data_IF_660361933127
#
_entry.id   IF_660361933127
#
_cell.length_a   1.000
_cell.length_b   1.000
_cell.length_c   1.000
_cell.angle_alpha   90.00
_cell.angle_beta   90.00
_cell.angle_gamma   90.00
#
_symmetry.space_group_name_H-M   'P 1'
#
loop_
_entity.id
_entity.type
_entity.pdbx_description
1 polymer ?
#
# COMPACT_ATOMS: atom_id res chain seq x y z
N UNK A 1 80.51 13.94 -0.89
CA UNK A 1 80.10 13.12 0.71
C UNK A 1 79.31 13.85 0.82
N UNK A 2 78.24 13.22 1.29
CA UNK A 2 76.37 12.97 1.16
C UNK A 2 76.45 14.40 2.80
N UNK A 3 75.96 15.20 3.04
CA UNK A 3 75.06 15.59 4.90
C UNK A 3 73.64 14.56 4.67
N UNK A 4 73.49 14.06 5.59
CA UNK A 4 72.53 13.56 6.30
C UNK A 4 71.79 14.54 6.51
N UNK A 5 69.59 15.02 6.56
CA UNK A 5 68.89 15.80 7.01
C UNK A 5 68.36 15.18 8.41
N UNK A 6 68.25 15.92 9.27
CA UNK A 6 67.36 15.15 10.74
C UNK A 6 65.98 15.27 9.96
N UNK A 7 65.32 14.29 10.32
CA UNK A 7 63.96 14.60 10.49
C UNK A 7 63.33 15.15 11.96
N UNK A 8 62.87 16.08 11.47
CA UNK A 8 62.66 16.73 12.38
C UNK A 8 60.46 16.50 12.17
N UNK A 9 59.96 16.29 13.18
CA UNK A 9 58.42 15.44 13.56
C UNK A 9 58.08 16.77 13.73
N UNK A 10 56.96 17.17 13.23
CA UNK A 10 56.48 18.04 13.28
C UNK A 10 54.95 17.75 14.12
N UNK A 11 54.55 17.46 15.30
CA UNK A 11 53.46 17.15 15.31
C UNK A 11 52.24 18.05 15.29
N UNK A 12 51.58 18.47 13.94
CA UNK A 12 50.18 19.22 14.11
C UNK A 12 49.08 18.73 14.80
N UNK A 13 48.79 19.61 16.30
CA UNK A 13 47.79 19.74 16.79
C UNK A 13 46.30 19.96 15.56
N UNK A 14 46.08 19.27 15.07
CA UNK A 14 44.68 19.68 14.63
C UNK A 14 43.33 19.70 15.18
N UNK A 15 42.67 20.96 15.70
CA UNK A 15 41.55 21.33 16.74
C UNK A 15 40.34 19.96 16.45
N UNK A 16 39.98 19.60 17.26
CA UNK A 16 39.08 18.77 17.52
C UNK A 16 37.32 19.30 17.02
N UNK A 17 37.03 19.33 15.80
CA UNK A 17 36.09 20.09 15.21
C UNK A 17 34.70 18.91 16.19
N UNK A 18 34.36 19.67 16.62
CA UNK A 18 32.78 19.32 17.51
C UNK A 18 32.12 18.79 16.34
N UNK A 19 31.61 17.71 16.21
CA UNK A 19 30.63 17.67 14.89
C UNK A 19 29.48 17.70 15.84
N UNK A 20 29.04 18.85 15.54
CA UNK A 20 27.44 19.39 15.73
C UNK A 20 26.81 18.27 14.73
N UNK A 21 26.17 17.41 15.51
CA UNK A 21 25.31 16.26 14.79
C UNK A 21 24.00 17.33 14.20
N UNK A 22 24.05 18.12 12.88
CA UNK A 22 22.85 18.57 11.96
C UNK A 22 22.34 17.46 12.24
N UNK A 23 21.04 17.32 12.68
CA UNK A 23 19.97 16.03 12.53
C UNK A 23 19.37 16.74 11.53
N UNK A 24 19.96 15.85 9.89
CA UNK A 24 19.09 15.93 8.86
C UNK A 24 17.66 15.93 8.96
N UNK A 25 16.87 16.78 8.75
CA UNK A 25 15.74 16.97 8.73
C UNK A 25 15.39 15.98 7.26
N UNK A 26 15.39 14.53 7.42
CA UNK A 26 15.05 13.59 6.23
C UNK A 26 13.79 13.67 6.20
N UNK A 27 12.64 15.26 6.19
CA UNK A 27 11.37 14.47 5.85
C UNK A 27 11.06 14.29 4.31
N UNK A 28 10.33 12.80 4.50
CA UNK A 28 9.97 11.93 2.85
C UNK A 28 9.07 13.12 2.92
N UNK A 29 8.83 13.45 0.86
CA UNK A 29 8.52 13.89 0.35
C UNK A 29 7.03 13.54 0.59
N UNK A 30 6.09 14.05 1.06
CA UNK A 30 4.37 13.45 1.23
C UNK A 30 4.45 13.02 2.90
N UNK A 31 5.30 12.99 3.95
CA UNK A 31 5.36 12.90 5.10
C UNK A 31 4.09 13.83 5.85
N UNK A 32 3.30 13.63 6.71
CA UNK A 32 2.30 14.36 7.34
C UNK A 32 3.39 14.69 8.47
N UNK A 33 3.39 16.27 8.38
CA UNK A 33 4.11 17.18 9.98
C UNK A 33 3.64 16.55 11.29
N UNK A 34 2.39 16.50 11.30
CA UNK A 34 1.55 15.88 12.58
C UNK A 34 1.36 14.50 13.18
N UNK A 35 1.36 13.33 12.43
CA UNK A 35 0.76 12.21 11.95
C UNK A 35 -0.15 11.82 13.07
N UNK A 36 0.09 12.55 14.63
CA UNK A 36 -0.79 12.19 15.38
C UNK A 36 -2.57 13.01 15.21
N UNK A 37 -2.11 14.16 14.21
CA UNK A 37 -3.61 14.53 13.93
C UNK A 37 -4.43 13.86 13.02
N UNK A 38 -3.74 13.30 12.23
CA UNK A 38 -4.29 12.13 11.28
C UNK A 38 -4.95 11.46 11.90
N UNK A 39 -3.93 10.52 13.06
CA UNK A 39 -4.22 9.47 13.84
C UNK A 39 -5.95 9.71 14.44
N UNK A 40 -6.18 10.90 15.04
CA UNK A 40 -6.86 11.75 16.04
C UNK A 40 -8.24 12.27 14.69
N UNK A 41 -7.87 12.72 13.31
CA UNK A 41 -8.90 12.76 12.63
C UNK A 41 -9.79 11.28 12.09
N UNK A 42 -8.89 10.34 11.89
CA UNK A 42 -9.08 9.12 11.55
C UNK A 42 -10.09 8.34 13.05
N UNK A 43 -9.99 8.53 14.04
CA UNK A 43 -10.98 9.07 15.07
C UNK A 43 -12.23 9.07 14.96
N UNK A 44 -11.52 10.66 15.00
CA UNK A 44 -13.48 11.51 14.40
C UNK A 44 -14.02 11.21 13.61
N UNK A 45 -13.84 10.78 12.42
CA UNK A 45 -14.60 10.34 11.47
C UNK A 45 -15.20 8.88 11.78
N UNK A 46 -14.47 8.04 12.67
CA UNK A 46 -14.92 6.93 12.57
C UNK A 46 -16.42 6.62 14.23
N UNK A 47 -16.04 7.72 14.63
CA UNK A 47 -16.88 8.13 15.65
C UNK A 47 -18.37 8.75 14.92
N UNK A 48 -18.48 10.05 14.32
CA UNK A 48 -19.04 10.07 13.58
C UNK A 48 -19.89 9.33 12.83
N UNK A 49 -19.32 8.17 12.00
CA UNK A 49 -20.18 7.09 11.24
C UNK A 49 -20.63 6.56 12.18
N UNK A 50 -20.35 5.69 13.35
CA UNK A 50 -20.73 5.61 14.57
C UNK A 50 -21.79 5.92 15.12
N UNK A 51 -21.87 6.82 15.12
CA UNK A 51 -22.75 7.67 16.11
C UNK A 51 -24.03 7.85 14.81
N UNK A 52 -24.09 8.12 13.75
CA UNK A 52 -24.70 8.02 12.59
C UNK A 52 -25.78 6.64 12.60
N UNK A 53 -25.04 5.91 12.56
CA UNK A 53 -25.41 4.66 12.32
C UNK A 53 -26.53 4.26 13.68
N UNK A 54 -25.85 4.49 14.75
CA UNK A 54 -26.77 4.20 15.93
C UNK A 54 -27.94 5.20 15.65
N UNK A 55 -27.82 6.28 15.49
CA UNK A 55 -28.96 6.99 15.47
C UNK A 55 -30.24 6.99 14.59
N UNK A 56 -29.96 6.43 13.78
CA UNK A 56 -31.15 6.00 12.61
C UNK A 56 -31.59 4.84 12.70
N UNK A 57 -30.63 3.94 13.77
CA UNK A 57 -31.38 2.32 14.46
C UNK A 57 -32.40 2.35 15.34
N UNK A 58 -32.31 3.94 15.62
CA UNK A 58 -33.51 4.40 16.59
C UNK A 58 -34.51 5.24 15.59
N UNK A 59 -33.97 5.48 14.82
CA UNK A 59 -35.15 6.26 14.13
C UNK A 59 -36.34 5.03 13.25
N UNK A 60 -35.42 4.12 12.82
CA UNK A 60 -36.39 2.89 12.30
C UNK A 60 -37.01 2.30 13.16
N UNK A 61 -36.85 1.68 14.22
CA UNK A 61 -38.04 1.49 15.06
C UNK A 61 -39.51 2.05 14.72
N UNK A 62 -39.39 3.27 14.71
CA UNK A 62 -40.77 4.13 13.94
C UNK A 62 -41.29 4.08 12.84
N UNK A 63 -41.07 3.45 11.57
CA UNK A 63 -41.42 3.43 10.44
C UNK A 63 -40.92 2.32 9.60
N UNK A 64 -41.60 1.65 9.16
CA UNK A 64 -41.20 0.76 8.08
C UNK A 64 -40.70 1.29 6.48
N UNK A 65 -39.49 0.99 6.40
CA UNK A 65 -39.18 1.07 4.99
C UNK A 65 -38.18 2.15 4.49
N UNK A 66 -36.61 2.03 4.62
CA UNK A 66 -35.55 2.54 4.32
C UNK A 66 -34.28 2.07 4.99
N UNK A 67 -33.73 0.79 4.21
CA UNK A 67 -32.21 0.38 5.07
C UNK A 67 -31.44 1.57 4.75
N UNK A 68 -31.38 2.27 5.52
CA UNK A 68 -30.28 3.18 5.83
C UNK A 68 -28.43 2.38 5.98
N UNK A 69 -27.72 2.50 5.05
CA UNK A 69 -26.70 1.64 4.44
C UNK A 69 -25.41 2.22 5.61
N UNK A 70 -25.85 2.89 6.77
CA UNK A 70 -24.78 3.38 7.25
C UNK A 70 -24.11 2.09 7.71
N UNK A 71 -22.57 1.87 7.48
CA UNK A 71 -22.01 0.67 8.10
C UNK A 71 -21.32 0.65 9.34
N UNK A 72 -21.49 2.30 9.75
CA UNK A 72 -20.20 2.63 10.79
C UNK A 72 -18.27 2.92 10.35
N UNK A 73 -18.71 2.09 9.04
CA UNK A 73 -17.31 2.57 8.91
C UNK A 73 -17.30 3.79 7.85
N UNK A 74 -16.61 4.60 8.27
CA UNK A 74 -16.68 6.06 7.22
C UNK A 74 -15.73 6.13 5.71
N UNK A 75 -15.10 5.12 5.38
CA UNK A 75 -14.68 4.58 4.20
C UNK A 75 -15.92 4.15 3.48
N UNK A 76 -16.54 3.44 3.99
CA UNK A 76 -17.57 2.67 2.88
C UNK A 76 -18.77 3.16 3.24
N UNK A 77 -19.26 4.15 4.15
CA UNK A 77 -20.44 5.27 4.11
C UNK A 77 -20.12 6.55 2.86
N UNK A 78 -19.20 6.24 2.64
CA UNK A 78 -18.39 7.50 2.07
C UNK A 78 -19.15 7.25 0.44
N UNK A 79 -19.23 5.93 -0.08
CA UNK A 79 -19.31 5.56 -1.93
C UNK A 79 -20.14 4.45 -1.34
N UNK A 80 -19.99 3.11 -0.89
CA UNK A 80 -20.92 2.23 -1.07
C UNK A 80 -22.61 2.87 -0.66
N UNK A 81 -22.55 3.61 0.02
CA UNK A 81 -23.99 4.05 0.51
C UNK A 81 -24.61 4.96 -0.90
N UNK A 82 -23.67 5.26 -2.04
CA UNK A 82 -24.04 6.00 -3.08
C UNK A 82 -24.87 4.70 -4.01
N UNK A 83 -26.30 4.50 -4.10
CA UNK A 83 -26.79 3.87 -4.85
C UNK A 83 -26.55 4.18 -6.83
N UNK A 84 -25.68 4.66 -6.73
CA UNK A 84 -25.42 5.49 -8.19
C UNK A 84 -24.26 5.10 -8.13
N UNK A 85 -23.37 4.57 -7.33
CA UNK A 85 -21.73 3.83 -7.29
C UNK A 85 -21.22 3.81 -8.16
N UNK A 86 -22.33 2.74 -9.39
CA UNK A 86 -22.00 2.23 -10.36
C UNK A 86 -21.52 3.32 -11.86
N UNK A 87 -22.23 4.29 -11.82
CA UNK A 87 -21.95 5.45 -12.57
C UNK A 87 -21.17 6.38 -12.04
N UNK A 88 -20.64 6.17 -10.91
CA UNK A 88 -19.96 7.33 -10.42
C UNK A 88 -18.56 6.79 -9.57
N UNK A 89 -18.06 5.95 -10.30
CA UNK A 89 -17.14 4.90 -9.91
C UNK A 89 -16.03 5.35 -9.31
N UNK A 90 -15.37 6.59 -9.72
CA UNK A 90 -14.11 7.64 -9.59
C UNK A 90 -14.20 8.18 -7.96
N UNK A 91 -15.56 8.51 -7.92
CA UNK A 91 -16.25 8.97 -6.18
C UNK A 91 -15.57 8.77 -5.34
N UNK A 92 -15.22 7.00 -5.34
CA UNK A 92 -13.82 6.27 -4.17
C UNK A 92 -12.97 7.03 -3.91
N UNK A 93 -12.15 7.38 -5.12
CA UNK A 93 -10.98 8.11 -4.40
C UNK A 93 -11.40 9.72 -3.70
N UNK A 94 -12.44 10.14 -3.16
CA UNK A 94 -12.52 10.83 -2.59
C UNK A 94 -12.60 9.66 -0.63
N UNK A 95 -12.36 9.23 -0.53
CA UNK A 95 -13.26 8.08 0.89
C UNK A 95 -12.00 8.05 1.47
N UNK A 96 -11.21 7.66 0.83
CA UNK A 96 -9.44 7.63 1.56
C UNK A 96 -9.30 8.49 3.06
N UNK A 97 -9.24 8.11 3.97
CA UNK A 97 -9.24 8.22 5.31
C UNK A 97 -7.47 7.96 5.62
N UNK A 98 -7.08 8.44 6.70
CA UNK A 98 -5.34 8.39 7.08
C UNK A 98 -4.58 8.53 6.47
N UNK A 99 -3.57 8.39 6.40
CA UNK A 99 -1.99 8.52 5.74
C UNK A 99 -2.06 8.52 4.52
N UNK A 100 -2.73 7.65 3.83
CA UNK A 100 -3.48 7.38 2.51
C UNK A 100 -4.39 8.18 1.96
N UNK A 101 -4.99 9.36 2.72
CA UNK A 101 -6.08 9.96 1.64
C UNK A 101 -5.73 10.62 0.73
N UNK A 102 -4.55 11.23 0.22
CA UNK A 102 -4.14 11.77 -0.72
C UNK A 102 -4.27 11.27 -1.73
N UNK A 103 -3.97 9.34 -1.76
CA UNK A 103 -3.82 8.95 -3.07
C UNK A 103 -5.52 8.85 -4.38
N UNK A 104 -4.68 9.73 -5.21
CA UNK A 104 -6.27 9.84 -6.11
C UNK A 104 -6.36 8.69 -6.89
N UNK A 105 -5.33 7.99 -6.98
CA UNK A 105 -5.42 6.67 -8.18
C UNK A 105 -5.57 7.10 -9.47
N UNK A 106 -6.60 6.72 -10.23
CA UNK A 106 -6.80 7.20 -11.61
C UNK A 106 -7.53 8.48 -11.74
N UNK A 107 -8.41 9.01 -10.57
CA UNK A 107 -9.09 9.64 -10.52
C UNK A 107 -9.03 10.74 -11.95
N UNK A 108 -10.36 11.65 -12.84
CA UNK A 108 -10.00 12.09 -13.65
C UNK A 108 -9.58 11.75 -15.06
N UNK A 109 -9.25 10.74 -14.76
CA UNK A 109 -8.72 9.97 -16.01
C UNK A 109 -9.58 8.98 -17.00
N UNK A 110 -8.80 8.38 -17.78
CA UNK A 110 -9.95 7.78 -18.87
C UNK A 110 -10.31 6.32 -18.13
N UNK A 111 -11.28 5.47 -18.19
CA UNK A 111 -11.40 4.36 -18.16
C UNK A 111 -10.79 3.50 -18.77
N UNK A 112 -9.95 2.40 -18.16
CA UNK A 112 -9.54 1.33 -19.00
C UNK A 112 -10.36 0.17 -18.86
N UNK A 113 -10.28 -0.42 -19.89
CA UNK A 113 -11.89 -1.68 -19.85
C UNK A 113 -10.54 -3.07 -20.13
N UNK A 114 -9.77 -3.80 -19.12
CA UNK A 114 -9.13 -4.76 -19.21
C UNK A 114 -10.25 -6.07 -20.22
N UNK A 115 -9.93 -6.28 -21.04
CA UNK A 115 -10.73 -7.88 -21.80
C UNK A 115 -10.47 -9.11 -21.99
N UNK A 116 -8.82 -8.50 -22.08
CA UNK A 116 -8.09 -9.74 -22.03
C UNK A 116 -6.86 -10.19 -21.23
N UNK A 117 -7.41 -11.51 -20.02
CA UNK A 117 -6.74 -11.55 -18.81
C UNK A 117 -5.10 -12.37 -19.51
N UNK A 118 -4.45 -12.38 -20.29
CA UNK A 118 -3.62 -13.06 -20.62
C UNK A 118 -2.47 -11.79 -20.30
N UNK A 119 -0.78 -12.71 -20.15
CA UNK A 119 0.07 -12.10 -19.48
C UNK A 119 1.47 -12.38 -20.27
N UNK A 120 1.45 -13.40 -21.36
CA UNK A 120 2.31 -13.80 -21.88
C UNK A 120 3.40 -12.90 -22.26
N UNK A 121 3.54 -12.06 -22.35
CA UNK A 121 4.94 -11.53 -22.49
C UNK A 121 4.72 -9.97 -21.87
N UNK A 122 5.81 -10.38 -21.09
CA UNK A 122 6.23 -8.81 -19.69
C UNK A 122 6.80 -8.13 -20.56
N UNK A 123 7.53 -8.21 -21.57
CA UNK A 123 7.68 -6.63 -22.51
C UNK A 123 7.27 -6.18 -23.64
N UNK A 124 6.32 -6.75 -24.23
CA UNK A 124 5.65 -6.36 -25.49
C UNK A 124 4.24 -6.41 -25.07
N UNK A 125 3.26 -6.01 -23.86
CA UNK A 125 1.85 -6.50 -23.49
C UNK A 125 1.01 -5.81 -24.39
N UNK A 126 0.14 -6.70 -24.73
CA UNK A 126 -1.34 -6.11 -25.73
C UNK A 126 -2.22 -5.24 -25.22
N UNK A 127 -2.86 -4.79 -26.04
CA UNK A 127 -3.68 -3.47 -25.67
C UNK A 127 -5.38 -4.57 -24.99
N UNK A 128 -5.79 -4.29 -24.10
CA UNK A 128 -6.77 -5.16 -23.58
C UNK A 128 -6.31 -5.95 -22.35
N UNK A 129 -5.28 -5.64 -22.08
CA UNK A 129 -4.37 -6.86 -21.07
C UNK A 129 -4.52 -5.58 -20.04
N UNK A 130 -4.57 -6.41 -18.91
CA UNK A 130 -3.83 -5.37 -17.85
C UNK A 130 -2.69 -4.84 -17.53
N UNK A 131 -1.59 -5.71 -17.81
CA UNK A 131 0.32 -5.03 -18.11
C UNK A 131 0.00 -3.76 -19.04
N UNK A 132 -0.81 -4.00 -19.83
CA UNK A 132 -0.65 -3.11 -21.17
C UNK A 132 -1.32 -1.39 -19.95
N UNK A 133 -2.12 -2.10 -19.39
CA UNK A 133 -3.05 -0.86 -18.52
C UNK A 133 -2.02 -0.05 -17.80
N UNK A 134 -1.77 -0.84 -16.70
CA UNK A 134 -0.67 0.15 -15.71
C UNK A 134 0.57 0.53 -15.89
N UNK A 135 0.40 0.34 -17.14
CA UNK A 135 1.93 0.92 -17.70
C UNK A 135 1.88 2.24 -18.41
N UNK A 136 0.82 2.65 -18.94
CA UNK A 136 0.64 3.68 -19.23
C UNK A 136 1.24 5.29 -18.43
N UNK A 137 1.15 6.42 -19.07
CA UNK A 137 1.97 7.58 -18.21
C UNK A 137 0.66 8.29 -17.65
N UNK A 138 -0.47 8.27 -18.59
CA UNK A 138 -1.65 9.12 -18.02
C UNK A 138 -2.69 8.38 -16.66
N UNK A 139 -3.34 9.49 -16.13
CA UNK A 139 -4.32 8.81 -15.27
C UNK A 139 -5.54 7.62 -15.94
N UNK A 140 -5.50 6.54 -15.32
CA UNK A 140 -6.33 5.53 -15.50
C UNK A 140 -7.08 4.82 -14.26
N UNK A 141 -8.68 4.65 -14.51
CA UNK A 141 -9.46 3.94 -13.87
C UNK A 141 -9.19 2.73 -14.87
N UNK A 142 -9.24 1.83 -14.13
CA UNK A 142 -8.73 0.27 -14.69
C UNK A 142 -9.93 -0.72 -14.09
N UNK A 143 -10.82 -1.01 -15.07
CA UNK A 143 -12.32 -1.96 -14.69
C UNK A 143 -11.89 -2.92 -15.42
N UNK A 144 -12.95 -3.74 -15.13
CA UNK A 144 -12.68 -5.42 -15.25
C UNK A 144 -14.61 -5.75 -15.49
N UNK A 145 -15.07 -5.73 -17.35
CA UNK A 145 -16.20 -5.90 -17.15
C UNK A 145 -16.95 -7.94 -16.48
N UNK A 146 -15.82 -8.15 -16.55
CA UNK A 146 -16.36 -9.39 -16.56
C UNK A 146 -15.21 -10.30 -15.30
N UNK A 147 -15.94 -11.71 -14.52
CA UNK A 147 -14.55 -12.59 -14.24
C UNK A 147 -14.05 -12.89 -14.25
N UNK A 148 -12.09 -12.42 -13.92
CA UNK A 148 -11.34 -12.65 -14.84
C UNK A 148 -9.75 -13.71 -13.66
N UNK A 149 -9.21 -14.39 -14.13
CA UNK A 149 -7.79 -15.08 -13.77
C UNK A 149 -6.63 -14.42 -14.55
N UNK A 150 -6.17 -13.21 -13.95
CA UNK A 150 -5.02 -12.94 -14.36
C UNK A 150 -3.59 -13.60 -13.76
N UNK A 151 -3.13 -14.24 -14.41
CA UNK A 151 -2.02 -15.45 -14.28
C UNK A 151 -0.65 -14.53 -14.66
N UNK A 152 -0.45 -13.99 -13.76
CA UNK A 152 0.75 -12.90 -13.83
C UNK A 152 2.25 -14.30 -14.31
N UNK A 153 3.04 -13.65 -15.81
CA UNK A 153 4.47 -14.64 -15.72
C UNK A 153 5.62 -13.58 -15.27
N UNK A 154 5.49 -12.39 -14.51
CA UNK A 154 6.48 -11.39 -14.12
C UNK A 154 5.75 -10.23 -13.18
N UNK A 155 6.81 -9.75 -12.24
CA UNK A 155 6.20 -8.84 -11.77
C UNK A 155 5.07 -7.85 -12.37
N UNK A 156 4.40 -7.55 -12.09
CA UNK A 156 3.37 -6.21 -12.79
C UNK A 156 3.86 -5.06 -12.15
N UNK A 157 4.56 -3.89 -12.81
CA UNK A 157 5.32 -2.87 -12.54
C UNK A 157 4.01 -2.33 -12.83
N UNK A 158 3.57 -1.64 -11.61
CA UNK A 158 2.70 -0.09 -11.86
C UNK A 158 3.55 1.46 -12.84
N UNK A 159 2.94 2.43 -13.42
CA UNK A 159 3.49 3.25 -13.34
C UNK A 159 1.91 4.31 -12.33
N UNK A 160 2.67 5.76 -12.01
CA UNK A 160 1.72 6.74 -11.04
C UNK A 160 0.25 6.99 -11.49
N UNK A 161 -0.59 7.11 -10.89
CA UNK A 161 -2.17 7.53 -11.31
C UNK A 161 -2.38 6.18 -11.53
N UNK A 162 -3.18 5.16 -11.19
CA UNK A 162 -3.77 4.20 -11.50
C UNK A 162 -4.66 3.76 -10.32
N UNK A 163 -5.81 3.52 -10.92
CA UNK A 163 -6.35 2.68 -9.91
C UNK A 163 -6.84 1.24 -10.55
N UNK A 164 -6.72 0.33 -9.80
CA UNK A 164 -7.25 -0.70 -10.19
C UNK A 164 -8.54 -0.94 -9.25
N UNK A 165 -9.71 -1.26 -10.07
CA UNK A 165 -10.94 -0.95 -9.41
C UNK A 165 -11.92 -2.25 -9.66
N UNK A 166 -11.69 -3.52 -9.21
CA UNK A 166 -12.51 -4.80 -9.44
C UNK A 166 -13.84 -5.32 -9.10
N UNK A 167 -14.76 -3.59 -8.42
CA UNK A 167 -16.21 -3.70 -8.61
C UNK A 167 -16.77 -4.09 -9.61
N UNK A 168 -18.09 -5.23 -9.20
CA UNK A 168 -18.84 -5.23 -10.07
C UNK A 168 -18.35 -7.24 -11.12
N UNK A 169 -16.84 -7.16 -10.73
CA UNK A 169 -16.24 -8.68 -11.52
C UNK A 169 -15.32 -9.10 -9.94
N UNK A 170 -15.27 -10.47 -10.22
CA UNK A 170 -14.58 -11.42 -9.44
C UNK A 170 -13.21 -11.23 -10.18
N UNK A 171 -12.34 -10.69 -9.50
CA UNK A 171 -10.86 -10.32 -10.23
C UNK A 171 -9.47 -10.91 -9.42
N UNK A 172 -8.83 -12.81 -9.84
CA UNK A 172 -8.30 -13.03 -9.17
C UNK A 172 -6.79 -12.33 -10.19
N UNK A 173 -5.66 -11.78 -8.69
CA UNK A 173 -4.13 -12.00 -9.56
C UNK A 173 -3.51 -13.14 -8.83
N UNK A 174 -2.70 -13.69 -9.91
CA UNK A 174 -1.80 -14.63 -9.24
C UNK A 174 -0.69 -14.84 -9.71
N UNK A 175 0.55 -15.42 -9.54
CA UNK A 175 1.27 -15.94 -10.49
C UNK A 175 3.15 -15.40 -9.35
N UNK A 176 3.69 -15.00 -11.25
CA UNK A 176 4.75 -15.12 -10.66
C UNK A 176 4.81 -13.10 -10.86
N UNK A 177 5.50 -13.07 -9.29
CA UNK A 177 5.63 -11.53 -8.93
C UNK A 177 4.62 -10.91 -8.02
N UNK A 178 3.45 -10.70 -8.92
CA UNK A 178 2.60 -10.28 -8.05
C UNK A 178 2.35 -8.40 -8.43
N UNK A 179 2.43 -7.19 -8.05
CA UNK A 179 1.71 -6.47 -7.77
C UNK A 179 3.13 -5.58 -7.28
N UNK A 180 4.18 -4.70 -7.88
CA UNK A 180 5.25 -4.19 -7.86
C UNK A 180 4.48 -2.33 -7.89
N UNK A 181 4.86 -1.63 -6.81
CA UNK A 181 4.67 -0.14 -6.94
C UNK A 181 5.96 0.17 -6.44
N UNK A 182 7.08 0.78 -7.28
CA UNK A 182 8.05 1.25 -7.24
C UNK A 182 8.48 2.20 -7.73
N UNK A 183 8.57 3.16 -6.81
CA UNK A 183 9.81 4.82 -6.93
C UNK A 183 8.03 5.77 -7.84
N UNK A 184 6.95 4.99 -7.58
CA UNK A 184 5.75 5.79 -7.66
C UNK A 184 4.72 6.49 -6.86
N UNK A 185 3.45 7.61 -7.45
CA UNK A 185 2.59 7.95 -6.76
C UNK A 185 1.45 7.78 -6.41
N UNK A 186 0.51 8.08 -6.02
CA UNK A 186 -1.43 8.23 -6.51
C UNK A 186 -1.71 6.60 -7.24
N UNK A 187 -1.62 5.63 -6.56
CA UNK A 187 -2.39 4.10 -6.65
C UNK A 187 -3.06 4.04 -5.49
N UNK A 188 -4.74 3.20 -6.55
CA UNK A 188 -5.55 2.89 -5.66
C UNK A 188 -5.48 1.28 -6.21
N UNK A 189 -5.81 0.71 -5.11
CA UNK A 189 -5.88 -1.12 -5.74
C UNK A 189 -7.19 -1.43 -4.51
N UNK A 190 -8.18 -1.74 -5.58
CA UNK A 190 -10.07 -1.99 -4.75
C UNK A 190 -10.34 -2.98 -5.74
N UNK A 191 -10.76 -3.31 -4.77
CA UNK A 191 -12.08 -5.13 -4.84
C UNK A 191 -11.02 -5.94 -5.59
N UNK A 192 -9.79 -6.21 -5.31
CA UNK A 192 -9.34 -7.78 -5.72
C UNK A 192 -8.69 -8.42 -5.25
N UNK A 193 -8.89 -10.24 -5.48
CA UNK A 193 -8.26 -10.64 -5.31
C UNK A 193 -6.86 -11.33 -5.20
N UNK A 194 -6.11 -11.17 -4.62
CA UNK A 194 -4.33 -11.63 -5.10
C UNK A 194 -3.86 -12.61 -4.55
N UNK A 195 -3.34 -13.46 -4.82
CA UNK A 195 -2.91 -14.85 -4.35
C UNK A 195 -1.88 -15.57 -4.65
N UNK A 196 -1.26 -16.79 -4.05
CA UNK A 196 -0.87 -17.83 -5.14
C UNK A 196 0.67 -17.00 -5.50
N UNK A 197 1.32 -16.08 -5.35
CA UNK A 197 2.46 -14.96 -5.38
C UNK A 197 3.27 -15.68 -5.56
N UNK A 198 4.27 -15.88 -6.27
CA UNK A 198 5.94 -16.38 -6.36
C UNK A 198 6.59 -16.19 -6.58
N UNK A 199 7.95 -16.31 -6.88
CA UNK A 199 9.25 -15.84 -7.28
C UNK A 199 9.21 -16.12 -8.04
N UNK A 200 9.58 -14.49 -9.34
CA UNK A 200 9.89 -14.47 -11.02
C UNK A 200 11.08 -13.60 -10.78
N UNK A 201 11.49 -13.56 -11.54
CA UNK A 201 12.62 -12.44 -12.35
C UNK A 201 13.20 -13.23 -13.52
N UNK A 202 14.82 -12.90 -13.59
CA UNK A 202 15.59 -12.84 -14.75
C UNK A 202 15.44 -12.78 -15.62
N UNK A 203 14.28 -11.81 -15.88
CA UNK A 203 14.10 -11.55 -17.60
C UNK A 203 14.13 -10.09 -17.38
N UNK A 204 13.86 -9.64 -18.90
CA UNK A 204 13.28 -7.86 -19.06
C UNK A 204 11.81 -7.97 -18.29
N UNK A 205 11.53 -6.93 -18.30
CA UNK A 205 9.92 -6.35 -17.80
C UNK A 205 9.63 -5.12 -18.30
N UNK A 206 8.50 -4.79 -18.79
CA UNK A 206 8.77 -3.21 -19.09
C UNK A 206 7.29 -2.81 -18.20
N UNK A 207 8.20 -1.21 -17.54
CA UNK A 207 7.65 -0.16 -16.82
C UNK A 207 7.28 0.76 -17.43
N UNK A 208 6.99 1.27 -18.53
CA UNK A 208 6.59 2.07 -18.89
C UNK A 208 5.72 1.87 -20.73
N UNK A 209 5.22 2.86 -21.44
CA UNK A 209 5.67 2.30 -23.42
C UNK A 209 6.90 2.42 -23.75
N UNK A 210 7.56 3.30 -23.11
CA UNK A 210 9.41 3.96 -23.56
C UNK A 210 10.37 2.75 -22.71
N UNK A 211 9.86 2.65 -21.63
CA UNK A 211 11.01 1.95 -20.84
C UNK A 211 10.71 -0.05 -20.47
N UNK A 212 11.54 -0.68 -20.18
CA UNK A 212 11.76 -2.05 -19.98
C UNK A 212 12.85 -2.26 -19.89
N UNK A 213 13.12 -3.29 -18.50
CA UNK A 213 14.77 -3.35 -17.92
C UNK A 213 14.86 -4.48 -17.37
N UNK A 214 15.95 -4.81 -16.93
CA UNK A 214 16.44 -6.58 -16.68
C UNK A 214 16.02 -6.42 -14.98
N UNK A 215 14.82 -7.51 -14.75
CA UNK A 215 14.37 -7.57 -13.14
C UNK A 215 14.84 -8.74 -12.94
N UNK A 216 15.71 -9.06 -11.31
CA UNK A 216 16.14 -9.41 -10.82
C UNK A 216 15.00 -10.84 -10.13
N UNK A 217 15.35 -11.90 -9.64
CA UNK A 217 14.39 -13.27 -8.82
C UNK A 217 13.18 -11.93 -7.27
N UNK A 218 12.37 -11.89 -7.55
CA UNK A 218 11.39 -11.10 -6.74
C UNK A 218 10.93 -11.82 -6.02
N UNK A 219 10.59 -11.32 -4.75
CA UNK A 219 11.03 -12.50 -3.34
C UNK A 219 9.58 -13.32 -3.56
N UNK A 220 8.38 -12.31 -4.05
CA UNK A 220 7.19 -13.23 -4.25
C UNK A 220 5.95 -12.77 -3.26
N UNK A 221 5.84 -11.58 -3.03
CA UNK A 221 4.83 -10.89 -2.41
C UNK A 221 3.63 -10.81 -3.14
N UNK A 222 2.63 -10.06 -2.60
CA UNK A 222 1.48 -9.87 -3.27
C UNK A 222 1.52 -8.49 -3.32
N UNK A 223 1.90 -7.64 -2.74
CA UNK A 223 1.85 -6.34 -3.49
C UNK A 223 3.13 -5.95 -2.57
N UNK A 224 4.06 -5.34 -3.45
CA UNK A 224 5.48 -4.87 -2.98
C UNK A 224 5.56 -3.48 -3.12
N UNK A 225 5.83 -2.45 -1.88
CA UNK A 225 5.69 -0.96 -2.39
C UNK A 225 7.21 -0.28 -1.64
N UNK A 226 7.44 -0.13 -2.74
CA UNK A 226 9.37 0.61 -3.10
C UNK A 226 9.35 1.96 -2.93
N UNK A 227 9.77 2.90 -2.36
CA UNK A 227 10.01 4.12 -2.17
C UNK A 227 8.87 4.96 -2.40
N UNK A 228 7.76 4.44 -2.57
CA UNK A 228 6.58 5.08 -3.03
C UNK A 228 5.12 5.84 -2.14
N UNK A 229 4.48 6.61 -2.81
CA UNK A 229 3.62 7.51 -1.75
C UNK A 229 2.31 7.41 -1.95
N UNK A 230 1.36 8.06 -1.30
CA UNK A 230 0.20 8.23 -2.00
C UNK A 230 -0.64 6.76 -2.65
N UNK A 231 -0.86 6.04 -1.77
CA UNK A 231 -1.47 4.76 -1.69
C UNK A 231 -2.74 4.29 -0.91
N UNK A 232 -3.58 3.76 -2.09
CA UNK A 232 -4.19 3.10 -0.79
C UNK A 232 -4.76 1.43 -1.76
N UNK A 233 -4.50 1.05 -0.21
CA UNK A 233 -5.38 -0.79 -0.89
C UNK A 233 -6.66 -0.92 -0.15
N UNK A 234 -7.71 -1.44 -1.08
CA UNK A 234 -8.64 -0.85 -0.14
C UNK A 234 -9.70 -2.73 -0.64
N UNK A 235 -10.19 -3.03 0.46
CA UNK A 235 -11.80 -4.29 -0.03
C UNK A 235 -10.86 -5.18 -0.82
N UNK A 236 -9.34 -5.41 -0.62
CA UNK A 236 -8.52 -6.71 -1.40
C UNK A 236 -8.89 -7.84 -0.74
N UNK A 237 -8.42 -9.13 -0.74
CA UNK A 237 -8.52 -10.63 -0.51
C UNK A 237 -7.36 -10.79 -0.60
N UNK A 238 -6.50 -11.17 0.62
CA UNK A 238 -4.56 -11.60 0.22
C UNK A 238 -4.47 -12.72 1.57
N UNK A 239 -4.10 -13.82 0.43
CA UNK A 239 -3.59 -14.77 0.79
C UNK A 239 -2.12 -15.58 -0.20
N UNK A 240 -1.70 -16.86 0.56
CA UNK A 240 -1.30 -17.71 0.19
C UNK A 240 -0.02 -17.27 -0.92
N UNK A 241 0.79 -16.10 -0.45
CA UNK A 241 1.98 -15.70 -1.16
C UNK A 241 3.03 -16.46 -1.02
N UNK A 242 4.47 -16.45 -1.68
CA UNK A 242 5.36 -16.93 -1.34
C UNK A 242 6.32 -16.74 -0.32
N UNK A 243 6.05 -15.23 -0.12
CA UNK A 243 7.18 -14.32 1.05
C UNK A 243 6.09 -13.30 1.52
N UNK A 244 5.75 -12.01 1.59
CA UNK A 244 4.58 -11.07 2.17
C UNK A 244 3.44 -10.85 1.62
N UNK A 245 2.26 -10.67 2.49
CA UNK A 245 1.15 -10.51 1.60
C UNK A 245 1.05 -8.77 0.98
N UNK A 246 1.42 -7.91 1.80
CA UNK A 246 1.79 -6.49 1.46
C UNK A 246 3.24 -5.86 2.73
N UNK A 247 3.99 -5.84 1.30
CA UNK A 247 5.53 -5.15 2.15
C UNK A 247 5.39 -3.58 1.86
N UNK A 248 6.02 -2.65 1.79
CA UNK A 248 6.60 -1.58 2.36
C UNK A 248 7.45 -1.15 2.95
N UNK A 249 8.57 -0.49 2.09
CA UNK A 249 9.95 -0.35 2.36
C UNK A 249 10.41 0.83 1.35
N UNK A 250 11.70 1.10 1.47
CA UNK A 250 12.71 2.36 1.09
C UNK A 250 11.75 3.63 0.84
N UNK A 251 11.34 3.63 2.45
CA UNK A 251 10.95 5.57 2.56
C UNK A 251 9.40 5.45 2.02
N UNK A 252 8.66 4.27 1.67
CA UNK A 252 7.72 4.66 0.95
C UNK A 252 6.36 5.25 2.48
N UNK A 253 5.56 6.21 1.78
CA UNK A 253 4.80 6.77 3.08
C UNK A 253 3.64 7.30 2.66
N UNK A 254 2.82 7.79 3.42
CA UNK A 254 1.63 8.07 2.77
C UNK A 254 0.47 6.79 2.51
N UNK A 255 0.60 5.87 3.05
CA UNK A 255 -0.26 4.86 3.00
C UNK A 255 -1.24 4.38 3.82
N UNK A 256 -2.30 3.73 3.22
CA UNK A 256 -3.53 3.05 4.09
C UNK A 256 -4.05 1.70 3.38
N UNK A 257 -4.31 0.93 4.46
CA UNK A 257 -4.65 -0.42 4.42
C UNK A 257 -5.70 -0.52 5.31
N UNK A 258 -6.93 -0.54 4.15
CA UNK A 258 -7.90 -0.77 4.61
C UNK A 258 -9.23 -1.68 4.15
N UNK A 259 -9.67 -1.87 5.02
CA UNK A 259 -11.12 -3.44 4.62
C UNK A 259 -10.90 -4.73 3.98
N UNK A 260 -9.54 -4.82 4.01
CA UNK A 260 -8.81 -5.85 3.56
C UNK A 260 -9.12 -7.20 4.23
N UNK A 261 -9.06 -7.95 3.37
CA UNK A 261 -9.01 -9.75 4.46
C UNK A 261 -8.15 -10.22 4.15
N UNK A 262 -7.45 -10.42 5.23
CA UNK A 262 -6.25 -11.68 5.25
C UNK A 262 -5.98 -12.64 5.59
N UNK A 263 -5.96 -14.30 4.68
CA UNK A 263 -5.58 -15.19 5.55
C UNK A 263 -4.68 -16.19 5.21
N UNK A 264 -4.97 -17.33 5.49
CA UNK A 264 -3.92 -18.49 5.07
C UNK A 264 -2.23 -17.64 5.18
N UNK A 265 -1.55 -17.19 5.61
CA UNK A 265 -0.47 -16.87 5.21
C UNK A 265 0.83 -17.00 6.69
N UNK A 266 1.84 -16.87 6.60
CA UNK A 266 3.12 -16.57 7.53
C UNK A 266 2.62 -14.90 7.42
N UNK A 267 3.62 -15.09 6.79
CA UNK A 267 4.82 -13.51 6.89
C UNK A 267 3.80 -12.08 6.01
N UNK A 268 2.20 -11.42 7.03
CA UNK A 268 1.11 -11.19 6.23
C UNK A 268 1.93 -9.91 5.97
N UNK A 269 2.26 -8.92 6.91
CA UNK A 269 2.77 -7.46 6.32
C UNK A 269 3.71 -6.71 6.74
N UNK A 270 4.86 -6.62 6.04
CA UNK A 270 6.18 -5.74 6.39
C UNK A 270 6.33 -4.70 6.32
N UNK A 271 6.23 -3.18 7.67
CA UNK A 271 6.63 -2.40 6.83
C UNK A 271 7.89 -1.70 7.77
N UNK A 272 8.80 -1.88 6.60
CA UNK A 272 9.83 -0.95 6.53
C UNK A 272 11.20 -2.47 7.04
N UNK A 273 11.95 -2.43 6.03
CA UNK A 273 12.94 -3.71 5.58
C UNK A 273 14.32 -4.51 7.01
N UNK A 274 14.91 -3.06 7.10
CA UNK A 274 15.84 -3.19 8.26
C UNK A 274 15.92 -1.76 9.08
N UNK A 275 16.36 -2.23 10.01
CA UNK A 275 16.52 -1.69 11.22
C UNK A 275 17.75 -0.39 10.77
N UNK A 276 18.60 -0.42 10.60
CA UNK A 276 19.41 0.40 9.65
C UNK A 276 19.05 1.34 8.60
N UNK A 277 17.96 1.75 8.02
CA UNK A 277 16.96 1.75 7.26
C UNK A 277 17.31 3.15 7.34
N UNK A 278 17.71 4.58 7.88
CA UNK A 278 16.97 5.49 8.66
C UNK A 278 16.11 6.51 7.60
N UNK A 279 15.61 6.30 6.09
CA UNK A 279 14.49 6.72 5.63
C UNK A 279 13.55 6.00 5.98
N UNK A 280 13.22 4.89 6.70
CA UNK A 280 11.88 4.49 6.83
C UNK A 280 11.19 5.38 8.06
N UNK A 281 11.99 6.17 8.88
CA UNK A 281 11.55 7.08 9.60
C UNK A 281 10.26 8.24 9.31
N UNK A 282 10.34 7.96 8.28
CA UNK A 282 9.34 9.16 7.37
C UNK A 282 8.56 7.99 6.97
N UNK A 283 7.93 7.44 7.24
CA UNK A 283 7.07 6.07 7.00
C UNK A 283 5.72 6.44 7.64
N UNK A 284 5.06 6.78 6.85
CA UNK A 284 3.29 6.63 7.84
C UNK A 284 2.28 6.22 7.21
N UNK A 285 1.87 4.93 7.96
CA UNK A 285 0.54 3.99 7.73
C UNK A 285 -0.60 3.99 8.32
N UNK A 286 -1.52 3.85 7.62
CA UNK A 286 -2.81 3.53 8.42
C UNK A 286 -3.43 2.30 7.94
N UNK A 287 -3.77 1.25 9.00
CA UNK A 287 -4.31 0.19 9.12
C UNK A 287 -5.50 0.01 9.68
N UNK A 288 -6.48 0.24 9.23
CA UNK A 288 -7.81 0.02 9.41
C UNK A 288 -8.97 -0.79 8.92
N UNK A 289 -10.12 -1.73 9.64
CA UNK A 289 -11.17 -2.17 9.12
C UNK A 289 -10.86 -3.09 8.65
N UNK A 290 -9.47 -3.85 8.83
CA UNK A 290 -9.09 -4.88 8.24
C UNK A 290 -9.87 -5.80 8.76
N UNK A 291 -9.61 -7.44 8.22
CA UNK A 291 -10.20 -8.68 8.82
C UNK A 291 -8.81 -9.16 8.82
N UNK A 292 -8.01 -9.59 9.90
CA UNK A 292 -6.91 -10.83 10.09
C UNK A 292 -7.25 -11.84 9.95
N UNK A 293 -7.79 -12.50 9.46
CA UNK A 293 -8.92 -14.16 9.52
C UNK A 293 -8.04 -14.63 9.75
N UNK A 294 -8.32 -16.22 9.48
CA UNK A 294 -7.93 -17.90 9.86
C UNK A 294 -6.24 -17.87 9.42
N UNK A 295 -5.64 -18.81 9.97
CA UNK A 295 -4.41 -19.46 9.89
C UNK A 295 -3.27 -18.39 9.75
N UNK A 296 -3.58 -17.22 10.02
CA UNK A 296 -2.38 -16.39 10.11
C UNK A 296 -1.42 -16.35 11.40
N UNK A 297 0.04 -16.13 11.22
CA UNK A 297 1.48 -16.48 12.00
C UNK A 297 1.53 -15.49 12.32
N UNK A 298 1.71 -14.04 11.69
CA UNK A 298 2.35 -13.05 12.36
C UNK A 298 2.75 -11.80 11.14
N UNK A 299 3.15 -10.87 11.62
CA UNK A 299 3.49 -9.64 10.88
C UNK A 299 1.83 -9.08 10.71
N UNK A 300 0.94 -8.71 11.47
CA UNK A 300 0.00 -7.79 11.39
C UNK A 300 -0.22 -6.32 11.73
N UNK A 301 1.05 -5.34 11.46
CA UNK A 301 2.05 -5.77 11.14
C UNK A 301 3.08 -6.21 12.05
N UNK A 302 4.16 -6.20 10.89
CA UNK A 302 5.67 -6.11 11.52
C UNK A 302 6.23 -4.77 11.05
N UNK A 303 6.94 -3.88 12.31
CA UNK A 303 6.94 -2.42 11.83
C UNK A 303 8.28 -1.98 12.42
N UNK A 304 8.97 -1.20 11.47
CA UNK A 304 10.50 -0.64 11.60
C UNK A 304 10.51 0.54 11.32
N UNK A 305 11.11 1.81 12.35
CA UNK A 305 11.05 3.38 12.28
C UNK A 305 9.34 3.97 11.91
N UNK A 306 9.47 4.78 11.51
CA UNK A 306 7.91 4.91 10.64
C UNK A 306 6.78 5.46 12.41
N UNK A 307 5.50 5.71 11.48
CA UNK A 307 4.45 6.24 12.47
C UNK A 307 3.23 5.13 12.00
N UNK A 308 3.01 4.59 12.66
CA UNK A 308 1.67 3.35 12.20
C UNK A 308 0.39 3.40 13.34
N UNK A 309 -0.77 3.68 12.40
CA UNK A 309 -2.11 3.63 13.29
C UNK A 309 -2.27 2.50 12.88
N UNK A 310 -2.68 1.65 13.75
CA UNK A 310 -3.57 0.18 13.89
C UNK A 310 -4.20 0.63 14.38
N UNK A 311 -6.21 0.58 13.47
CA UNK A 311 -7.00 1.39 14.60
C UNK A 311 -8.16 0.42 13.87
N UNK A 312 -9.62 0.03 14.72
CA UNK A 312 -10.03 -1.48 14.61
C UNK A 312 -10.28 -1.87 13.18
N UNK A 313 -9.17 -2.51 13.97
CA UNK A 313 -9.27 -4.00 13.20
C UNK A 313 -9.84 -4.82 13.78
N UNK A 314 -10.11 -6.06 12.69
CA UNK A 314 -10.68 -7.30 13.50
C UNK A 314 -9.11 -8.43 13.99
N UNK A 315 -8.67 -8.83 14.35
CA UNK A 315 -7.71 -9.74 14.55
C UNK A 315 -8.64 -11.60 14.93
N UNK A 316 -8.82 -12.22 14.30
CA UNK A 316 -9.50 -13.03 14.63
C UNK A 316 -8.07 -14.60 15.27
N UNK A 317 -7.37 -14.43 14.23
CA UNK A 317 -6.54 -15.81 14.83
C UNK A 317 -4.99 -15.15 14.35
N UNK A 318 -4.31 -15.80 14.96
CA UNK A 318 -3.05 -15.52 14.95
C UNK A 318 -1.96 -16.94 15.52
N UNK A 319 -0.82 -17.16 15.46
CA UNK A 319 0.15 -18.27 15.60
C UNK A 319 1.02 -17.98 16.57
N UNK A 320 1.75 -16.62 16.37
CA UNK A 320 2.88 -16.36 17.11
C UNK A 320 2.53 -15.08 17.53
N UNK A 321 2.49 -14.06 16.45
CA UNK A 321 1.82 -12.16 17.37
C UNK A 321 1.10 -12.00 16.37
N UNK A 322 0.41 -10.76 16.56
CA UNK A 322 -0.14 -9.80 15.88
C UNK A 322 0.72 -9.05 15.50
N UNK A 323 0.73 -7.57 16.76
CA UNK A 323 1.37 -6.37 16.05
C UNK A 323 2.85 -6.76 16.44
N UNK A 324 3.85 -6.53 16.32
CA UNK A 324 5.39 -6.22 16.46
C UNK A 324 5.95 -5.66 15.92
N UNK A 325 7.44 -5.32 16.18
CA UNK A 325 8.47 -4.70 15.35
C UNK A 325 9.80 -4.42 16.20
N UNK A 326 10.45 -3.50 15.30
CA UNK A 326 12.34 -3.73 15.66
C UNK A 326 12.91 -1.91 15.20
N UNK A 327 13.93 -1.58 15.22
CA UNK A 327 14.12 -0.18 14.76
C UNK A 327 13.22 1.00 15.41
N UNK A 328 12.65 0.73 16.67
CA UNK A 328 12.02 2.20 17.10
C UNK A 328 10.74 2.52 16.38
N UNK A 329 9.73 1.62 16.18
CA UNK A 329 9.03 2.00 15.38
C UNK A 329 7.86 2.89 16.40
N UNK A 330 7.26 3.88 15.73
CA UNK A 330 5.76 4.46 16.54
C UNK A 330 4.69 3.22 15.78
N UNK A 331 3.68 2.92 17.06
CA UNK A 331 3.08 2.31 16.92
C UNK A 331 1.43 2.37 17.98
N UNK A 332 0.82 3.33 17.00
CA UNK A 332 -0.43 3.78 17.82
C UNK A 332 -1.54 2.53 17.20
N UNK A 333 -1.88 1.78 18.14
CA UNK A 333 -3.18 0.99 18.33
C UNK A 333 -4.27 1.54 18.84
N UNK A 334 -5.57 1.52 18.49
CA UNK A 334 -6.75 1.97 18.76
C UNK A 334 -8.08 1.50 18.68
#
# INVERSE_FOLDING_TARGET
MLPTPCILLLTFLLPSLSRLGAALNFTLPGQHPSPELVAQEVYRKVNASVTRRHLLQISEKDESSSSSCYTGNPIDDCWKCDPNWPNNRQRLADCAIGFGQYALGGKNGEFYIVTDDSDDDPVNPKPGTLRYAVIQPQPLWIVFPANMLIKLSQELIFNSYKTLDGRGANVHIVGGGCITLQYISNVIIHNIHIHHCYPSGNTMVRSSPTHYGYRTKSDGDGISIFGSKDIWIDHCSLSHCKDGLIDAVMGSTGITISNNYFSHHDEVMLLGHSDSYLPDSGMQVTIAFNHFGEKLVQRMPRCRRGYIHVVNNDFTQWEMYAIGGSGNPTINSQ
#
